data_IF_985114307192
#
_entry.id   IF_985114307192
#
_cell.length_a   1.000
_cell.length_b   1.000
_cell.length_c   1.000
_cell.angle_alpha   90.00
_cell.angle_beta   90.00
_cell.angle_gamma   90.00
#
_symmetry.space_group_name_H-M   'P 1'
#
loop_
_entity.id
_entity.type
_entity.pdbx_description
1 polymer ?
#
# COMPACT_ATOMS: atom_id res chain seq x y z
N UNK A 1 16.11 0.47 33.54
CA UNK A 1 15.49 2.24 33.23
C UNK A 1 14.62 2.53 33.65
N UNK A 2 15.17 4.10 34.89
CA UNK A 2 13.61 4.57 35.16
C UNK A 2 12.44 4.26 33.98
N UNK A 3 11.19 3.75 34.06
CA UNK A 3 10.17 3.39 33.22
C UNK A 3 9.79 4.46 32.34
N UNK A 4 10.29 4.30 30.99
CA UNK A 4 9.63 5.24 30.15
C UNK A 4 7.96 5.12 30.26
N UNK A 5 6.69 6.00 31.22
CA UNK A 5 5.55 5.94 30.65
C UNK A 5 4.84 5.53 29.36
N UNK A 6 5.51 6.35 28.08
CA UNK A 6 4.65 5.93 27.04
C UNK A 6 5.98 6.53 25.73
N UNK A 7 5.99 5.86 24.95
CA UNK A 7 7.06 5.42 23.27
C UNK A 7 5.73 5.65 22.57
N UNK A 8 6.31 6.69 21.71
CA UNK A 8 5.63 6.44 20.25
C UNK A 8 6.22 5.75 19.56
N UNK A 9 5.62 5.15 18.84
CA UNK A 9 5.56 4.85 17.25
C UNK A 9 4.71 5.21 15.95
N UNK A 10 6.02 5.28 15.00
CA UNK A 10 5.15 5.91 13.88
C UNK A 10 5.26 4.84 12.51
N UNK A 11 4.42 4.73 11.97
CA UNK A 11 3.97 3.57 10.91
C UNK A 11 4.60 4.07 9.79
N UNK A 12 5.26 4.06 8.85
CA UNK A 12 5.17 4.53 7.55
C UNK A 12 5.00 3.57 6.32
N UNK A 13 5.15 3.98 5.40
CA UNK A 13 5.37 3.05 3.75
C UNK A 13 5.46 4.03 3.27
N UNK A 14 6.41 3.52 1.98
CA UNK A 14 7.00 3.88 1.30
C UNK A 14 7.65 3.51 0.35
N UNK A 15 8.79 4.07 -0.75
CA UNK A 15 9.79 4.20 -1.50
C UNK A 15 11.42 4.16 -0.65
N UNK A 16 12.18 3.29 -0.64
CA UNK A 16 13.54 3.33 -0.22
C UNK A 16 13.52 3.97 1.45
N UNK A 17 12.68 3.51 2.64
CA UNK A 17 13.32 3.81 3.88
C UNK A 17 14.51 3.67 4.42
N UNK A 18 15.81 3.27 3.90
CA UNK A 18 16.68 3.23 4.38
C UNK A 18 17.50 4.84 5.48
N UNK A 19 17.63 4.08 6.55
CA UNK A 19 18.11 5.06 7.36
C UNK A 19 18.77 6.34 7.20
N UNK A 20 19.43 6.06 6.43
CA UNK A 20 21.01 6.84 6.01
C UNK A 20 20.61 8.03 4.78
N UNK A 21 19.71 7.93 3.98
CA UNK A 21 19.49 8.86 3.06
C UNK A 21 19.00 9.63 3.15
N UNK A 22 18.08 9.99 3.75
CA UNK A 22 17.02 11.18 4.04
C UNK A 22 15.90 11.22 2.66
N UNK A 23 16.08 10.54 1.69
CA UNK A 23 15.60 10.43 0.22
C UNK A 23 14.57 10.09 0.18
N UNK A 24 14.10 9.19 1.01
CA UNK A 24 12.67 7.93 0.59
C UNK A 24 11.32 9.10 0.70
N UNK A 25 10.78 8.83 -0.03
CA UNK A 25 9.43 9.40 -0.07
C UNK A 25 8.32 8.23 0.62
N UNK A 26 8.03 8.62 1.39
CA UNK A 26 6.62 8.09 2.59
C UNK A 26 5.66 8.59 3.13
N UNK A 27 4.39 7.95 3.03
CA UNK A 27 3.24 8.05 3.96
C UNK A 27 3.34 7.65 5.38
N UNK A 28 2.82 8.69 6.21
CA UNK A 28 2.27 8.07 7.18
C UNK A 28 0.99 7.50 7.53
N UNK A 29 1.10 6.43 7.66
CA UNK A 29 0.28 5.58 7.80
C UNK A 29 -0.75 5.87 9.28
N UNK A 30 0.54 6.28 10.23
CA UNK A 30 -0.43 6.60 11.86
C UNK A 30 0.68 6.65 12.89
N UNK A 31 0.42 6.79 14.09
CA UNK A 31 1.44 7.03 14.86
C UNK A 31 0.10 6.24 16.09
N UNK A 32 1.24 5.39 17.67
CA UNK A 32 0.51 4.87 18.44
C UNK A 32 1.51 5.17 19.65
N UNK A 33 0.95 5.23 20.70
CA UNK A 33 1.53 5.42 22.22
C UNK A 33 1.65 3.93 22.28
N UNK A 34 2.90 3.70 23.00
CA UNK A 34 2.83 2.23 24.06
C UNK A 34 3.23 1.92 25.39
N UNK A 35 1.94 1.83 25.67
CA UNK A 35 2.17 1.97 27.20
C UNK A 35 2.33 0.25 27.65
N UNK A 36 2.76 -0.72 26.49
CA UNK A 36 2.54 -2.11 27.08
C UNK A 36 4.45 -2.59 27.46
N UNK A 37 4.46 -3.62 27.71
CA UNK A 37 6.12 -3.88 28.09
C UNK A 37 6.13 -5.19 27.09
N UNK A 38 7.43 -5.21 26.91
CA UNK A 38 7.75 -6.59 25.85
C UNK A 38 6.92 -8.18 26.70
N UNK A 39 6.70 -8.26 28.21
CA UNK A 39 6.20 -9.28 28.80
C UNK A 39 4.57 -9.28 28.18
N UNK A 40 4.14 -8.44 28.04
CA UNK A 40 2.88 -8.33 27.57
C UNK A 40 2.65 -7.30 26.26
N UNK A 41 2.80 -8.24 25.03
CA UNK A 41 2.87 -7.98 23.81
C UNK A 41 1.09 -7.38 23.72
N UNK A 42 0.97 -6.10 22.73
CA UNK A 42 -0.21 -5.87 22.14
C UNK A 42 0.37 -5.20 20.81
N UNK A 43 -1.66 -6.06 20.22
CA UNK A 43 -1.60 -5.99 18.90
C UNK A 43 -2.00 -4.75 18.20
N UNK A 44 -1.14 -3.15 17.05
CA UNK A 44 -1.93 -2.18 17.02
C UNK A 44 -2.35 -2.24 15.22
N UNK A 45 -3.62 -1.99 15.02
CA UNK A 45 -3.93 -1.87 13.67
C UNK A 45 -4.11 -0.89 13.15
N UNK A 46 -3.38 -0.51 11.88
CA UNK A 46 -3.11 0.43 11.35
C UNK A 46 -3.92 0.48 9.88
N UNK A 47 -4.47 1.47 9.57
CA UNK A 47 -5.61 1.45 8.44
C UNK A 47 -5.20 2.68 7.39
N UNK A 48 -4.77 2.11 5.87
CA UNK A 48 -4.32 3.75 4.97
C UNK A 48 -5.17 3.19 3.89
N UNK A 49 -4.94 4.26 2.66
CA UNK A 49 -5.52 3.92 1.89
C UNK A 49 -4.07 3.56 0.66
N UNK A 50 -4.20 3.18 0.02
CA UNK A 50 -2.71 2.23 -0.87
C UNK A 50 -2.55 3.45 -1.77
N UNK A 51 -3.37 4.49 -2.12
CA UNK A 51 -3.21 4.99 -3.32
C UNK A 51 -2.30 6.82 -2.91
N UNK A 52 -2.24 6.51 -2.00
CA UNK A 52 -1.48 7.38 -0.83
C UNK A 52 0.12 6.93 -0.52
N UNK A 53 0.15 5.76 -0.86
CA UNK A 53 1.66 5.22 -0.57
C UNK A 53 2.14 5.25 -2.11
N UNK A 54 3.71 6.02 -1.72
CA UNK A 54 4.78 5.90 -3.18
C UNK A 54 5.00 4.50 -3.21
N UNK A 55 5.16 4.36 -4.44
CA UNK A 55 5.55 3.02 -5.18
C UNK A 55 7.17 2.96 -5.54
N UNK A 56 8.17 2.24 -4.89
CA UNK A 56 9.13 2.35 -6.05
C UNK A 56 8.70 1.56 -7.29
N UNK A 57 9.71 2.27 -8.41
CA UNK A 57 9.58 2.43 -9.36
C UNK A 57 10.18 1.00 -9.41
N UNK A 58 9.60 -0.21 -11.02
CA UNK A 58 10.70 -1.54 -11.57
C UNK A 58 11.31 -0.31 -11.72
N UNK A 59 12.90 -1.35 -11.38
CA UNK A 59 14.25 -0.97 -12.24
C UNK A 59 15.12 -2.01 -12.56
N UNK A 60 15.94 -1.93 -13.83
CA UNK A 60 16.66 -2.70 -14.29
C UNK A 60 18.48 -2.57 -13.83
N UNK A 61 18.80 -3.53 -13.18
CA UNK A 61 19.71 -3.73 -12.96
C UNK A 61 20.59 -4.48 -14.03
N UNK A 62 22.18 -4.88 -13.86
CA UNK A 62 23.09 -5.08 -14.48
C UNK A 62 22.78 -6.51 -14.88
N UNK A 63 21.96 -7.07 -13.34
CA UNK A 63 21.78 -8.86 -13.79
C UNK A 63 20.60 -9.23 -13.15
N UNK A 64 19.56 -8.41 -13.25
CA UNK A 64 17.79 -8.61 -12.67
C UNK A 64 17.09 -7.21 -13.09
N UNK A 65 15.80 -7.82 -13.18
CA UNK A 65 14.90 -6.77 -12.52
C UNK A 65 14.16 -6.39 -11.61
N UNK A 66 14.04 -5.66 -10.86
CA UNK A 66 13.55 -5.45 -9.49
C UNK A 66 12.10 -4.91 -10.15
N UNK A 67 11.04 -5.92 -9.44
CA UNK A 67 10.11 -5.54 -9.55
C UNK A 67 9.61 -4.13 -8.75
N UNK A 68 8.51 -3.24 -8.95
CA UNK A 68 8.14 -2.30 -8.02
C UNK A 68 7.77 -2.61 -6.70
N UNK A 69 8.28 -2.30 -5.47
CA UNK A 69 8.18 -2.61 -4.20
C UNK A 69 7.80 -1.17 -3.39
N UNK A 70 7.02 -1.62 -2.11
CA UNK A 70 6.53 -1.02 -1.11
C UNK A 70 7.39 -1.27 -0.01
N UNK A 71 8.20 -0.34 0.73
CA UNK A 71 8.82 -0.61 1.98
C UNK A 71 7.80 -0.24 3.04
N UNK A 72 7.49 -0.90 4.03
CA UNK A 72 6.93 -1.08 5.47
C UNK A 72 7.73 -0.83 6.61
N UNK A 73 8.04 0.28 7.67
CA UNK A 73 8.81 0.85 8.29
C UNK A 73 8.17 1.57 9.84
N UNK A 74 8.04 0.26 10.86
CA UNK A 74 8.20 0.86 12.28
C UNK A 74 9.22 1.85 12.89
N UNK A 75 8.91 3.15 13.27
CA UNK A 75 9.56 4.26 13.76
C UNK A 75 9.84 4.31 15.03
N UNK A 76 10.40 3.87 16.40
CA UNK A 76 10.52 4.40 17.01
C UNK A 76 10.68 6.08 16.70
N UNK A 77 9.69 7.05 17.44
CA UNK A 77 9.75 8.25 17.49
C UNK A 77 9.64 9.14 19.01
N UNK A 78 10.43 8.43 19.84
CA UNK A 78 10.60 8.87 21.16
C UNK A 78 11.46 10.00 21.20
N UNK A 79 11.24 11.13 21.21
CA UNK A 79 11.91 12.23 21.99
C UNK A 79 11.85 13.40 23.07
N UNK A 80 13.14 12.93 23.45
CA UNK A 80 12.88 13.29 25.30
C UNK A 80 13.33 14.90 25.56
N UNK A 81 13.08 15.42 24.71
CA UNK A 81 13.76 16.86 24.19
C UNK A 81 15.31 17.35 24.27
N UNK A 82 16.30 16.45 24.56
CA UNK A 82 17.88 16.16 24.44
C UNK A 82 17.86 16.31 23.08
N UNK A 83 18.56 18.06 22.67
CA UNK A 83 19.22 17.81 21.28
C UNK A 83 20.55 17.09 21.55
N UNK A 84 20.52 15.70 20.41
CA UNK A 84 21.37 14.87 19.75
C UNK A 84 21.95 15.50 18.73
N UNK A 85 23.39 16.10 18.68
CA UNK A 85 24.97 16.65 18.68
C UNK A 85 25.12 15.44 17.59
N UNK A 86 24.24 15.62 16.76
CA UNK A 86 24.57 13.97 15.32
C UNK A 86 26.22 14.84 14.73
N UNK A 87 26.69 16.02 15.05
CA UNK A 87 28.10 16.27 14.79
C UNK A 87 29.55 15.61 15.43
N UNK A 88 29.16 15.06 16.76
CA UNK A 88 30.41 14.15 17.17
C UNK A 88 30.24 12.62 17.35
N UNK A 89 29.10 12.13 16.40
CA UNK A 89 29.05 10.97 16.74
C UNK A 89 29.42 10.21 15.29
N UNK A 90 30.59 10.01 14.31
CA UNK A 90 30.89 8.47 13.66
C UNK A 90 29.51 7.70 14.73
N UNK A 91 28.74 7.23 13.66
CA UNK A 91 28.15 6.08 14.71
C UNK A 91 27.97 5.61 15.73
N UNK A 92 28.03 6.76 17.03
CA UNK A 92 28.21 6.51 18.31
C UNK A 92 26.38 5.84 18.78
N UNK A 93 26.78 4.46 19.32
CA UNK A 93 25.57 4.14 19.91
C UNK A 93 25.30 4.50 20.98
N UNK A 94 26.03 5.41 21.64
CA UNK A 94 25.41 5.66 22.84
C UNK A 94 24.18 6.18 23.26
N UNK A 95 23.92 6.98 22.52
CA UNK A 95 22.43 7.93 22.32
C UNK A 95 21.47 7.11 22.76
N UNK A 96 21.82 5.53 21.76
CA UNK A 96 20.50 4.30 21.48
C UNK A 96 20.49 3.77 22.80
N UNK A 97 21.81 3.63 23.71
CA UNK A 97 21.72 2.72 24.93
C UNK A 97 20.36 3.64 26.30
N UNK A 98 19.96 5.30 25.89
CA UNK A 98 19.03 5.78 26.72
C UNK A 98 17.74 5.87 26.07
N UNK A 99 17.55 5.67 24.98
CA UNK A 99 16.02 5.62 23.97
C UNK A 99 15.38 4.24 24.78
N UNK A 100 14.13 4.30 24.77
CA UNK A 100 13.10 3.28 25.37
C UNK A 100 13.56 2.38 24.14
N UNK A 101 13.50 0.90 24.04
CA UNK A 101 13.97 -0.02 22.54
C UNK A 101 12.37 -0.72 21.98
N UNK A 102 11.96 -0.46 21.31
CA UNK A 102 10.32 -1.09 20.48
C UNK A 102 10.85 -2.71 20.04
N UNK A 103 10.43 -3.68 20.60
CA UNK A 103 9.87 -5.23 20.46
C UNK A 103 9.17 -4.96 19.32
N UNK A 104 9.40 -5.95 18.23
CA UNK A 104 8.37 -5.67 16.83
C UNK A 104 8.44 -7.12 17.03
N UNK A 105 7.77 -7.71 17.51
CA UNK A 105 7.10 -9.27 17.36
C UNK A 105 7.01 -10.11 15.94
N UNK A 106 5.61 -9.32 15.16
CA UNK A 106 4.90 -9.63 13.83
C UNK A 106 4.80 -8.15 13.65
N UNK A 107 4.50 -8.67 11.94
CA UNK A 107 4.07 -7.55 11.06
C UNK A 107 3.34 -8.16 9.87
N UNK A 108 2.03 -8.16 10.04
CA UNK A 108 1.54 -8.67 9.25
C UNK A 108 0.87 -7.38 7.71
N UNK A 109 0.49 -7.56 6.69
CA UNK A 109 0.26 -6.83 5.61
C UNK A 109 -0.91 -7.74 5.03
N UNK A 110 -2.02 -6.62 4.93
CA UNK A 110 -3.41 -7.45 3.99
C UNK A 110 -3.61 -5.84 3.38
N UNK A 111 -3.81 -6.53 1.49
CA UNK A 111 -4.14 -5.68 0.66
C UNK A 111 -4.82 -6.26 -0.66
N UNK A 112 -5.62 -5.96 -1.09
CA UNK A 112 -6.58 -4.76 -0.50
C UNK A 112 -7.59 -5.21 0.49
N UNK A 113 -7.79 -4.89 1.21
CA UNK A 113 -8.71 -4.69 2.19
C UNK A 113 -10.36 -4.23 1.56
N UNK A 114 -11.33 -4.70 1.77
CA UNK A 114 -12.87 -4.25 0.94
C UNK A 114 -13.64 -4.71 2.13
N UNK A 115 -14.33 -3.87 2.86
CA UNK A 115 -15.62 -4.28 3.55
C UNK A 115 -16.89 -5.41 3.10
N UNK A 116 -16.67 -4.94 1.84
CA UNK A 116 -17.78 -6.21 1.01
C UNK A 116 -16.79 -6.23 -0.22
N UNK A 117 -16.24 -7.64 -0.89
CA UNK A 117 -16.34 -8.27 -1.58
C UNK A 117 -16.87 -9.19 -2.83
N UNK A 118 -17.03 -8.49 -4.29
CA UNK A 118 -16.55 -7.73 -4.59
C UNK A 118 -17.01 -6.26 -4.38
N UNK A 119 -15.84 -5.42 -4.27
CA UNK A 119 -16.14 -3.65 -3.35
C UNK A 119 -17.06 -3.09 -4.96
N UNK A 120 -17.71 -1.98 -4.41
CA UNK A 120 -18.70 -1.51 -5.11
C UNK A 120 -18.45 -0.92 -6.52
N UNK A 121 -16.92 -0.62 -6.48
CA UNK A 121 -17.15 0.60 -7.59
C UNK A 121 -16.44 -1.16 -9.26
N UNK A 122 -15.92 -2.36 -8.72
CA UNK A 122 -15.82 -3.56 -9.21
C UNK A 122 -17.56 -3.79 -9.79
N UNK A 123 -18.17 -4.61 -9.31
CA UNK A 123 -20.17 -4.25 -9.35
C UNK A 123 -20.39 -3.31 -10.06
N UNK A 124 -20.24 -2.35 -10.43
CA UNK A 124 -20.88 -0.79 -11.30
C UNK A 124 -19.98 -1.42 -12.94
N UNK A 125 -18.98 -1.90 -12.66
CA UNK A 125 -18.55 -2.32 -14.07
C UNK A 125 -18.70 -3.81 -14.25
N UNK A 126 -18.09 -4.54 -13.80
CA UNK A 126 -19.28 -5.84 -14.06
C UNK A 126 -20.18 -6.47 -12.84
N UNK A 127 -21.08 -6.02 -13.75
CA UNK A 127 -22.53 -6.93 -12.73
C UNK A 127 -22.91 -7.90 -13.07
N UNK A 128 -23.43 -8.39 -12.13
CA UNK A 128 -24.33 -9.61 -11.95
C UNK A 128 -25.17 -10.05 -13.14
N UNK A 129 -24.92 -11.15 -14.15
CA UNK A 129 -26.00 -11.80 -15.05
C UNK A 129 -25.60 -13.09 -14.96
N UNK A 130 -26.79 -13.65 -15.48
CA UNK A 130 -26.90 -15.27 -15.83
C UNK A 130 -25.92 -15.34 -17.02
N UNK A 131 -25.45 -14.26 -17.87
CA UNK A 131 -24.99 -14.36 -19.11
C UNK A 131 -23.57 -14.12 -18.91
N UNK A 132 -22.97 -13.87 -17.95
CA UNK A 132 -21.40 -13.98 -17.44
C UNK A 132 -20.94 -15.80 -17.37
N UNK A 133 -21.81 -16.72 -17.48
CA UNK A 133 -21.78 -17.82 -17.19
C UNK A 133 -22.03 -18.90 -18.42
N UNK A 134 -23.38 -18.17 -19.36
CA UNK A 134 -24.31 -18.73 -20.39
C UNK A 134 -23.67 -18.57 -21.97
N UNK A 135 -23.44 -17.08 -21.57
CA UNK A 135 -22.52 -16.62 -23.42
C UNK A 135 -21.51 -15.01 -22.83
N UNK A 136 -20.17 -15.77 -21.98
CA UNK A 136 -19.24 -14.80 -21.90
C UNK A 136 -18.84 -13.52 -22.89
N UNK A 137 -19.54 -14.00 -23.46
CA UNK A 137 -19.00 -12.70 -25.27
C UNK A 137 -19.66 -12.07 -24.84
N UNK A 138 -21.31 -12.20 -24.61
CA UNK A 138 -22.34 -11.55 -24.91
C UNK A 138 -22.27 -10.75 -23.51
N UNK A 139 -21.95 -11.14 -22.83
CA UNK A 139 -21.75 -10.44 -21.49
C UNK A 139 -20.56 -9.56 -21.45
N UNK A 140 -19.29 -9.72 -21.67
CA UNK A 140 -18.43 -8.74 -22.20
C UNK A 140 -18.53 -7.77 -22.93
N UNK A 141 -19.37 -7.99 -24.29
CA UNK A 141 -20.17 -7.10 -25.22
C UNK A 141 -21.11 -5.65 -24.48
N UNK A 142 -21.75 -6.39 -23.60
CA UNK A 142 -22.64 -5.78 -22.75
C UNK A 142 -21.64 -5.05 -21.52
N UNK A 143 -21.06 -5.17 -20.74
CA UNK A 143 -19.90 -4.53 -19.98
C UNK A 143 -19.33 -3.37 -20.60
N UNK A 144 -18.85 -4.18 -22.00
CA UNK A 144 -18.19 -2.88 -23.13
C UNK A 144 -19.00 -2.03 -23.57
N UNK A 145 -20.21 -1.79 -23.60
CA UNK A 145 -21.04 -1.11 -24.67
C UNK A 145 -21.53 -0.25 -22.88
N UNK A 146 -21.55 -1.16 -21.90
CA UNK A 146 -22.40 -0.02 -20.89
C UNK A 146 -21.25 0.98 -19.83
N UNK A 147 -19.83 0.61 -20.01
CA UNK A 147 -18.45 1.59 -19.40
C UNK A 147 -18.38 2.66 -20.66
N UNK A 148 -18.53 2.06 -21.41
CA UNK A 148 -18.10 3.79 -22.95
C UNK A 148 -19.04 4.36 -22.61
N UNK A 149 -20.45 4.33 -22.62
CA UNK A 149 -21.14 4.95 -22.40
C UNK A 149 -21.54 5.57 -21.33
N UNK A 150 -20.80 5.38 -20.14
CA UNK A 150 -20.78 6.39 -18.94
C UNK A 150 -19.51 7.22 -19.84
N UNK A 151 -18.47 6.56 -19.83
CA UNK A 151 -16.86 7.11 -19.73
C UNK A 151 -17.10 8.31 -21.41
N UNK A 152 -17.83 8.01 -22.30
CA UNK A 152 -17.90 8.82 -23.40
C UNK A 152 -19.11 9.90 -23.01
N UNK A 153 -20.17 9.78 -21.82
CA UNK A 153 -21.01 10.37 -21.42
C UNK A 153 -22.25 10.74 -22.84
N UNK A 154 -22.25 9.85 -23.61
CA UNK A 154 -23.27 9.46 -24.55
C UNK A 154 -23.46 8.30 -24.87
N UNK A 155 -24.23 7.99 -26.03
CA UNK A 155 -24.42 6.49 -26.53
C UNK A 155 -23.55 6.17 -27.62
N UNK A 156 -23.24 4.94 -27.43
CA UNK A 156 -21.87 3.97 -28.60
C UNK A 156 -22.96 3.21 -29.36
N UNK A 157 -22.03 3.27 -30.18
CA UNK A 157 -22.58 3.17 -31.69
C UNK A 157 -22.22 1.11 -31.46
N UNK A 158 -22.61 0.30 -32.22
CA UNK A 158 -22.81 -0.90 -31.98
C UNK A 158 -20.80 -0.93 -32.98
N UNK A 159 -20.39 -0.60 -33.68
CA UNK A 159 -19.28 -0.58 -34.50
C UNK A 159 -17.84 -0.39 -33.76
N UNK A 160 -18.39 0.93 -32.62
CA UNK A 160 -17.34 1.44 -31.57
C UNK A 160 -17.12 -0.32 -30.28
N UNK A 161 -18.44 -0.62 -29.67
CA UNK A 161 -18.77 -1.96 -29.77
C UNK A 161 -17.72 -3.14 -29.54
N UNK A 162 -18.14 -3.12 -31.06
CA UNK A 162 -17.30 -4.21 -31.95
C UNK A 162 -15.86 -4.04 -32.19
N UNK A 163 -14.97 -2.38 -32.30
CA UNK A 163 -13.83 -2.35 -32.30
C UNK A 163 -13.52 -2.92 -30.46
N UNK A 164 -13.88 -2.34 -29.41
CA UNK A 164 -13.39 -2.39 -28.17
C UNK A 164 -13.56 -3.79 -28.04
N UNK A 165 -14.25 -4.60 -28.43
CA UNK A 165 -14.37 -6.24 -27.92
C UNK A 165 -12.98 -6.72 -28.60
N UNK A 166 -13.09 -6.40 -30.00
CA UNK A 166 -11.64 -6.84 -30.63
C UNK A 166 -10.58 -6.46 -29.66
N UNK A 167 -10.71 -5.56 -28.90
CA UNK A 167 -9.34 -5.06 -28.28
C UNK A 167 -9.18 -5.85 -27.07
N UNK A 168 -10.09 -6.66 -26.74
CA UNK A 168 -10.38 -7.60 -25.53
C UNK A 168 -10.20 -8.72 -25.77
N UNK A 169 -10.57 -9.55 -27.28
CA UNK A 169 -10.10 -10.67 -26.94
C UNK A 169 -8.59 -10.68 -27.27
N UNK A 170 -7.72 -9.80 -28.17
CA UNK A 170 -6.52 -10.12 -28.24
C UNK A 170 -5.71 -9.71 -26.70
N UNK A 171 -6.27 -9.06 -25.59
CA UNK A 171 -5.65 -9.32 -24.17
C UNK A 171 -6.21 -10.40 -23.95
N UNK A 172 -6.85 -11.03 -23.88
CA UNK A 172 -7.87 -12.23 -23.05
C UNK A 172 -7.01 -13.57 -24.11
N UNK A 173 -6.37 -13.13 -25.22
CA UNK A 173 -5.83 -14.23 -25.48
C UNK A 173 -4.22 -14.48 -25.36
N UNK A 174 -3.65 -13.76 -24.63
CA UNK A 174 -2.56 -13.08 -24.77
C UNK A 174 -1.76 -13.63 -22.48
N UNK A 175 -3.26 -13.75 -21.85
CA UNK A 175 -3.13 -14.27 -20.63
C UNK A 175 -4.11 -15.52 -20.15
#
# INVERSE_FOLDING_TARGET
PPGFEEVALRLVMGTDLRHDSGSGIYHEVGIVHLTNTPDNPKEFEFRGRIENVPVQPARATRNKIIPPSITITAQNIFDNGELNDHRKSGFDSSWSAQAPRVVLESLEFEAPVADVWPPEHHTRILFKSPLRKAKPDYYVRAVIKRFMTRAFRRPVTEEEVDHYQRIYKIYDAEF
#
